data_IF_042683007411
#
_entry.id   IF_042683007411
#
_cell.length_a   1.000
_cell.length_b   1.000
_cell.length_c   1.000
_cell.angle_alpha   90.00
_cell.angle_beta   90.00
_cell.angle_gamma   90.00
#
_symmetry.space_group_name_H-M   'P 1'
#
loop_
_entity.id
_entity.type
_entity.pdbx_description
1 polymer ?
#
# COMPACT_ATOMS: atom_id res chain seq x y z
N UNK A 1 105.06 -18.41 -38.48
CA UNK A 1 104.44 -17.55 -37.09
C UNK A 1 106.21 -17.40 -36.30
N UNK A 2 106.32 -15.70 -36.13
CA UNK A 2 106.13 -14.94 -35.86
C UNK A 2 104.85 -14.51 -34.52
N UNK A 3 105.87 -13.87 -33.59
CA UNK A 3 106.91 -12.48 -34.15
C UNK A 3 107.87 -12.21 -32.61
N UNK A 4 108.69 -11.56 -33.35
CA UNK A 4 109.84 -10.74 -32.67
C UNK A 4 109.84 -10.44 -30.98
N UNK A 5 110.87 -10.83 -30.13
CA UNK A 5 111.83 -9.90 -29.86
C UNK A 5 112.01 -8.74 -28.34
N UNK A 6 112.28 -9.37 -27.57
CA UNK A 6 113.06 -8.71 -26.22
C UNK A 6 114.38 -8.35 -26.49
N UNK A 7 115.45 -7.69 -25.82
CA UNK A 7 115.23 -6.99 -24.83
C UNK A 7 115.71 -5.27 -24.39
N UNK A 8 116.65 -4.47 -23.96
CA UNK A 8 116.94 -5.32 -22.07
C UNK A 8 116.60 -4.02 -21.48
N UNK A 9 117.06 -4.05 -19.94
CA UNK A 9 117.81 -3.64 -19.10
C UNK A 9 118.47 -2.45 -19.10
N UNK A 10 118.45 -1.20 -17.85
CA UNK A 10 118.99 -0.48 -16.96
C UNK A 10 118.52 0.16 -16.25
N UNK A 11 117.90 0.12 -14.82
CA UNK A 11 119.15 0.66 -13.53
C UNK A 11 119.21 2.39 -14.02
N UNK A 12 119.07 2.85 -12.87
CA UNK A 12 119.66 2.77 -11.40
C UNK A 12 118.77 4.31 -10.56
N UNK A 13 118.72 4.77 -9.43
CA UNK A 13 117.94 4.49 -8.14
C UNK A 13 117.30 5.69 -7.35
N UNK A 14 117.09 5.11 -6.20
CA UNK A 14 116.89 5.93 -5.08
C UNK A 14 117.79 7.06 -4.60
N UNK A 15 116.44 8.45 -5.53
CA UNK A 15 116.98 9.90 -4.19
C UNK A 15 115.47 10.99 -4.63
N UNK A 16 114.33 10.51 -3.74
CA UNK A 16 113.26 11.62 -3.43
C UNK A 16 112.02 10.84 -2.13
N UNK A 17 112.54 10.49 -1.20
CA UNK A 17 112.25 9.70 -0.46
C UNK A 17 112.39 10.39 0.52
N UNK A 18 112.70 12.06 0.86
CA UNK A 18 112.30 12.52 1.78
C UNK A 18 112.12 14.25 1.49
N UNK A 19 111.29 14.69 1.46
CA UNK A 19 110.88 16.38 1.56
C UNK A 19 108.85 15.76 1.89
N UNK A 20 108.26 16.00 3.24
CA UNK A 20 106.77 16.14 3.27
C UNK A 20 106.35 17.39 1.78
N UNK A 21 105.94 17.16 0.94
CA UNK A 21 105.57 18.28 -0.28
C UNK A 21 104.05 18.25 0.95
N UNK A 22 104.26 19.51 1.73
CA UNK A 22 103.30 20.13 2.55
C UNK A 22 102.57 20.80 1.66
N UNK A 23 101.67 20.58 0.92
CA UNK A 23 100.56 21.37 -0.38
C UNK A 23 99.35 22.07 1.00
N UNK A 24 100.03 23.61 1.17
CA UNK A 24 99.54 24.35 1.22
C UNK A 24 98.33 24.50 0.45
N UNK A 25 97.43 23.81 0.48
CA UNK A 25 96.04 24.67 -0.21
C UNK A 25 95.67 25.62 0.60
N UNK A 26 95.77 26.51 -0.52
CA UNK A 26 95.30 27.92 -0.05
C UNK A 26 94.13 28.31 0.99
N UNK A 27 94.15 28.66 2.15
CA UNK A 27 93.06 29.33 3.05
C UNK A 27 91.68 29.61 2.09
N UNK A 28 92.12 29.96 1.02
CA UNK A 28 91.00 30.88 -0.30
C UNK A 28 90.60 29.20 -1.13
N UNK A 29 91.42 28.30 -1.43
CA UNK A 29 91.04 27.22 -2.19
C UNK A 29 90.09 26.38 -1.33
N UNK A 30 90.68 26.41 -0.02
CA UNK A 30 89.32 25.39 1.00
C UNK A 30 87.81 25.78 0.70
N UNK A 31 88.09 27.34 1.47
CA UNK A 31 86.66 28.73 1.00
C UNK A 31 86.26 28.37 -0.23
N UNK A 32 86.57 28.64 -1.42
CA UNK A 32 86.21 27.88 -2.64
C UNK A 32 85.29 26.84 -3.35
N UNK A 33 86.23 25.62 -2.19
CA UNK A 33 85.81 24.33 -2.48
C UNK A 33 84.46 24.28 -1.57
N UNK A 34 84.74 24.71 -0.18
CA UNK A 34 83.27 24.51 1.09
C UNK A 34 82.12 25.67 0.09
N UNK A 35 82.53 26.80 -0.62
CA UNK A 35 81.74 27.63 -0.88
C UNK A 35 80.48 26.98 -2.04
N UNK A 36 81.23 26.40 -3.30
CA UNK A 36 80.82 25.81 -4.24
C UNK A 36 79.96 24.32 -3.76
N UNK A 37 81.04 23.85 -3.27
CA UNK A 37 80.16 22.51 -2.34
C UNK A 37 78.49 22.33 -1.73
N UNK A 38 78.72 24.24 -1.15
CA UNK A 38 77.33 24.30 -0.49
C UNK A 38 76.45 25.05 -1.22
N UNK A 39 77.07 25.68 -2.91
CA UNK A 39 75.94 26.41 -3.27
C UNK A 39 74.74 25.66 -4.31
N UNK A 40 75.77 24.26 -4.55
CA UNK A 40 74.67 23.24 -5.87
C UNK A 40 73.72 22.50 -4.69
N UNK A 41 73.27 22.33 -3.23
CA UNK A 41 72.24 21.88 -2.79
C UNK A 41 71.15 23.07 -2.16
N UNK A 42 71.98 24.27 -2.23
CA UNK A 42 71.12 25.68 -2.01
C UNK A 42 70.55 25.73 -3.39
N UNK A 43 70.95 25.48 -4.22
CA UNK A 43 70.46 25.93 -5.56
C UNK A 43 69.50 25.07 -6.21
N UNK A 44 69.41 23.59 -5.76
CA UNK A 44 68.64 22.62 -5.85
C UNK A 44 67.28 23.07 -4.81
N UNK A 45 67.53 23.03 -4.11
CA UNK A 45 66.34 23.73 -2.96
C UNK A 45 66.03 24.43 -3.00
N UNK A 46 66.40 25.97 -3.78
CA UNK A 46 66.05 27.28 -4.27
C UNK A 46 64.52 26.65 -5.37
N UNK A 47 65.58 25.98 -6.22
CA UNK A 47 64.70 25.34 -8.00
C UNK A 47 63.25 24.44 -6.95
N UNK A 48 63.37 23.88 -6.10
CA UNK A 48 62.38 22.70 -5.19
C UNK A 48 61.58 23.43 -5.02
N UNK A 49 61.55 24.92 -4.28
CA UNK A 49 61.18 25.54 -3.59
C UNK A 49 60.22 26.44 -4.66
N UNK A 50 60.65 27.02 -5.76
CA UNK A 50 60.13 27.49 -7.02
C UNK A 50 59.44 27.09 -7.71
N UNK A 51 59.12 25.44 -7.87
CA UNK A 51 58.78 24.73 -8.55
C UNK A 51 57.34 23.94 -7.33
N UNK A 52 57.62 24.00 -6.24
CA UNK A 52 56.49 23.54 -5.40
C UNK A 52 55.72 24.84 -4.95
N UNK A 53 56.06 26.67 -5.71
CA UNK A 53 55.40 26.94 -5.22
C UNK A 53 54.09 27.51 -6.24
N UNK A 54 55.30 27.19 -7.86
CA UNK A 54 54.21 27.04 -8.97
C UNK A 54 53.16 26.11 -9.00
N UNK A 55 53.55 24.59 -8.54
CA UNK A 55 52.46 23.95 -8.60
C UNK A 55 50.97 23.88 -7.17
N UNK A 56 51.68 25.16 -5.79
CA UNK A 56 50.82 25.67 -5.50
C UNK A 56 49.92 26.66 -6.00
N UNK A 57 50.12 27.82 -6.89
CA UNK A 57 49.40 28.59 -7.54
C UNK A 57 48.73 27.35 -8.70
N UNK A 58 48.74 27.03 -9.17
CA UNK A 58 48.21 25.76 -9.87
C UNK A 58 47.16 25.08 -9.05
N UNK A 59 47.18 24.51 -8.16
CA UNK A 59 46.50 24.16 -7.40
C UNK A 59 45.68 25.01 -6.62
N UNK A 60 45.90 26.17 -6.66
CA UNK A 60 44.82 27.40 -6.19
C UNK A 60 44.01 27.97 -6.83
N UNK A 61 44.54 28.13 -8.04
CA UNK A 61 43.25 28.89 -9.29
C UNK A 61 42.23 27.73 -9.88
N UNK A 62 42.47 26.44 -9.41
CA UNK A 62 42.18 25.14 -9.72
C UNK A 62 40.71 25.27 -8.76
N UNK A 63 41.34 25.14 -7.52
CA UNK A 63 40.60 25.30 -6.62
C UNK A 63 39.34 26.60 -6.51
N UNK A 64 40.09 27.41 -6.95
CA UNK A 64 38.94 28.99 -7.28
C UNK A 64 38.01 28.78 -8.31
N UNK A 65 38.71 27.64 -9.39
CA UNK A 65 37.35 27.54 -10.26
C UNK A 65 36.55 26.52 -10.21
N UNK A 66 36.88 25.45 -9.24
CA UNK A 66 35.99 24.24 -8.49
C UNK A 66 34.95 24.98 -7.70
N UNK A 67 35.19 25.86 -6.68
CA UNK A 67 34.45 26.99 -5.94
C UNK A 67 33.21 27.60 -6.98
N UNK A 68 33.83 27.99 -8.16
CA UNK A 68 32.96 29.12 -8.95
C UNK A 68 32.05 28.20 -9.26
N UNK A 69 32.13 26.58 -10.04
CA UNK A 69 31.45 26.05 -10.62
C UNK A 69 30.13 25.47 -9.55
N UNK A 70 31.05 24.72 -8.48
CA UNK A 70 30.23 24.31 -7.42
C UNK A 70 28.84 25.42 -6.82
N UNK A 71 29.38 27.00 -6.92
CA UNK A 71 28.24 27.90 -6.23
C UNK A 71 27.39 27.88 -7.46
N UNK A 72 28.04 28.06 -8.56
CA UNK A 72 27.24 28.03 -10.05
C UNK A 72 26.09 27.05 -10.53
N UNK A 73 26.22 25.62 -9.72
CA UNK A 73 25.80 24.87 -10.40
C UNK A 73 24.54 24.47 -9.48
N UNK A 74 25.27 24.43 -8.19
CA UNK A 74 23.75 24.10 -7.33
C UNK A 74 23.16 25.22 -6.81
N UNK A 75 23.16 26.46 -6.54
CA UNK A 75 22.42 27.60 -6.64
C UNK A 75 21.20 27.27 -7.85
N UNK A 76 21.90 27.54 -9.27
CA UNK A 76 20.92 26.97 -10.73
C UNK A 76 20.30 26.29 -10.40
N UNK A 77 20.38 25.11 -10.25
CA UNK A 77 20.10 23.36 -10.60
C UNK A 77 18.56 23.39 -9.56
N UNK A 78 19.05 23.54 -8.09
CA UNK A 78 18.03 23.47 -7.06
C UNK A 78 16.88 25.10 -7.10
N UNK A 79 17.49 26.19 -7.87
CA UNK A 79 16.65 26.88 -8.03
C UNK A 79 15.30 26.62 -9.38
N UNK A 80 15.84 25.66 -10.16
CA UNK A 80 15.26 25.52 -11.34
C UNK A 80 14.17 24.49 -10.50
N UNK A 81 14.93 23.63 -9.77
CA UNK A 81 13.71 22.48 -9.12
C UNK A 81 12.84 22.98 -8.65
N UNK A 82 13.37 24.32 -7.38
CA UNK A 82 12.41 25.39 -6.33
C UNK A 82 10.94 25.07 -7.77
N UNK A 83 11.78 26.20 -8.42
CA UNK A 83 10.52 26.31 -9.70
C UNK A 83 9.72 25.66 -10.04
N UNK A 84 10.45 24.21 -10.58
CA UNK A 84 9.23 23.34 -10.97
C UNK A 84 8.16 22.69 -9.88
N UNK A 85 8.72 22.74 -8.99
CA UNK A 85 8.19 22.05 -7.85
C UNK A 85 6.91 23.01 -7.58
N UNK A 86 6.93 24.59 -7.50
CA UNK A 86 6.25 25.38 -7.14
C UNK A 86 4.85 25.13 -8.43
N UNK A 87 5.53 25.46 -9.40
CA UNK A 87 5.00 25.17 -10.47
C UNK A 87 3.24 23.70 -10.38
N UNK A 88 4.32 22.94 -10.18
CA UNK A 88 3.45 21.72 -10.06
C UNK A 88 2.23 21.17 -8.54
N UNK A 89 2.69 22.29 -7.84
CA UNK A 89 1.66 22.52 -6.30
C UNK A 89 0.96 23.03 -6.98
N UNK A 90 0.81 23.88 -7.63
CA UNK A 90 -0.15 25.21 -8.31
C UNK A 90 -1.24 24.41 -8.67
N UNK A 91 -0.63 23.40 -10.11
CA UNK A 91 -1.42 22.32 -10.67
C UNK A 91 -2.36 21.28 -10.21
N UNK A 92 -1.73 20.87 -8.93
CA UNK A 92 -2.18 20.16 -7.92
C UNK A 92 -3.51 20.79 -7.17
N UNK A 93 -3.04 22.31 -6.77
CA UNK A 93 -4.33 23.00 -5.99
C UNK A 93 -5.34 23.34 -7.00
N UNK A 94 -5.15 23.16 -7.88
CA UNK A 94 -6.32 23.30 -8.77
C UNK A 94 -7.05 21.96 -9.57
N UNK A 95 -6.34 21.08 -9.42
CA UNK A 95 -7.06 19.86 -9.76
C UNK A 95 -7.81 19.28 -8.48
N UNK A 96 -7.38 19.63 -7.18
CA UNK A 96 -8.55 19.71 -6.04
C UNK A 96 -9.63 20.78 -5.84
N UNK A 97 -9.38 21.74 -6.47
CA UNK A 97 -10.67 22.81 -6.36
C UNK A 97 -11.72 22.18 -8.19
N UNK A 98 -11.27 21.74 -9.08
CA UNK A 98 -11.80 20.98 -9.93
C UNK A 98 -12.81 19.88 -9.22
N UNK A 99 -12.26 18.97 -8.35
CA UNK A 99 -12.58 18.17 -8.17
C UNK A 99 -13.74 18.00 -6.58
N UNK A 100 -13.11 19.38 -5.96
CA UNK A 100 -14.39 19.92 -5.40
C UNK A 100 -15.59 20.59 -6.07
N UNK A 101 -15.28 21.40 -7.05
CA UNK A 101 -16.48 21.28 -7.97
C UNK A 101 -17.23 20.32 -8.45
N UNK A 102 -16.47 19.28 -8.84
CA UNK A 102 -16.98 18.30 -9.51
C UNK A 102 -18.20 17.52 -8.31
N UNK A 103 -17.71 17.43 -7.29
CA UNK A 103 -18.21 16.69 -5.53
C UNK A 103 -19.82 17.53 -5.05
N UNK A 104 -18.93 18.74 -5.66
CA UNK A 104 -20.45 19.77 -5.34
C UNK A 104 -21.24 19.29 -6.68
N UNK A 105 -21.38 19.38 -7.41
CA UNK A 105 -22.20 18.86 -8.78
C UNK A 105 -23.15 17.21 -8.27
N UNK A 106 -22.24 16.17 -8.01
CA UNK A 106 -22.35 15.33 -7.82
C UNK A 106 -23.53 15.23 -6.81
N UNK A 107 -23.21 15.72 -5.45
CA UNK A 107 -24.16 15.61 -4.11
C UNK A 107 -25.15 16.56 -4.77
N UNK A 108 -25.53 17.18 -5.62
CA UNK A 108 -27.00 17.82 -5.94
C UNK A 108 -27.89 17.31 -7.52
N UNK A 109 -27.46 16.09 -7.46
CA UNK A 109 -28.19 15.65 -8.61
C UNK A 109 -28.85 14.15 -8.34
N UNK A 110 -28.54 13.59 -7.64
CA UNK A 110 -29.09 11.73 -7.24
C UNK A 110 -30.34 12.31 -6.72
N UNK A 111 -30.97 12.69 -6.08
CA UNK A 111 -32.05 12.51 -4.59
C UNK A 111 -33.42 12.92 -5.50
N UNK A 112 -33.18 14.08 -6.06
CA UNK A 112 -34.55 14.78 -7.03
C UNK A 112 -35.24 14.10 -8.12
N UNK A 113 -33.79 13.20 -8.94
CA UNK A 113 -34.11 12.98 -10.24
C UNK A 113 -34.21 11.51 -9.81
N UNK A 114 -33.79 10.75 -9.21
CA UNK A 114 -34.11 9.37 -8.85
C UNK A 114 -35.42 8.96 -8.06
N UNK A 115 -36.16 9.71 -7.61
CA UNK A 115 -37.53 10.14 -7.17
C UNK A 115 -38.52 10.21 -8.10
N UNK A 116 -37.93 10.94 -8.83
CA UNK A 116 -38.98 11.32 -10.04
C UNK A 116 -38.72 10.28 -11.02
N UNK A 117 -38.35 9.29 -11.23
CA UNK A 117 -37.72 8.13 -11.67
C UNK A 117 -38.35 6.92 -11.87
N UNK A 118 -38.53 7.21 -10.07
CA UNK A 118 -39.16 5.71 -9.77
C UNK A 118 -40.80 5.73 -9.26
N UNK A 119 -41.16 7.28 -8.78
CA UNK A 119 -42.51 7.15 -8.61
C UNK A 119 -43.54 7.05 -9.43
N UNK A 120 -43.31 7.38 -10.28
CA UNK A 120 -44.29 7.19 -11.84
C UNK A 120 -44.44 5.86 -11.85
N UNK A 121 -43.47 4.59 -11.51
CA UNK A 121 -43.07 3.37 -11.45
C UNK A 121 -44.10 2.64 -10.25
N UNK A 122 -43.91 3.36 -9.45
CA UNK A 122 -44.79 2.33 -8.31
C UNK A 122 -46.40 2.87 -8.26
N UNK A 123 -46.58 3.67 -9.05
CA UNK A 123 -47.84 4.11 -9.06
C UNK A 123 -48.78 3.85 -10.44
N UNK A 124 -47.73 3.41 -11.35
CA UNK A 124 -48.30 2.50 -12.35
C UNK A 124 -48.50 0.86 -11.59
N UNK A 125 -47.48 0.28 -10.74
CA UNK A 125 -47.41 -0.91 -10.11
C UNK A 125 -48.58 -1.29 -9.29
N UNK A 126 -49.26 -0.39 -8.35
CA UNK A 126 -50.09 0.12 -7.62
C UNK A 126 -51.35 -0.01 -8.11
N UNK A 127 -51.72 0.74 -8.94
CA UNK A 127 -52.74 0.84 -10.17
C UNK A 127 -53.35 -0.54 -10.92
N UNK A 128 -52.02 -0.88 -11.50
CA UNK A 128 -52.47 -2.52 -11.70
C UNK A 128 -52.56 -3.65 -10.48
N UNK A 129 -51.88 -3.52 -9.41
CA UNK A 129 -52.37 -4.68 -8.54
C UNK A 129 -53.79 -3.83 -7.99
N UNK A 130 -53.92 -2.93 -7.67
CA UNK A 130 -55.29 -2.95 -7.10
C UNK A 130 -56.55 -3.14 -8.04
N UNK A 131 -56.30 -2.91 -9.57
CA UNK A 131 -56.93 -3.51 -10.64
C UNK A 131 -57.60 -4.70 -10.42
N UNK A 132 -55.95 -5.42 -10.73
CA UNK A 132 -56.71 -7.14 -10.06
C UNK A 132 -56.85 -7.30 -8.98
N UNK A 133 -56.55 -6.51 -7.79
CA UNK A 133 -57.52 -7.31 -7.32
C UNK A 133 -58.94 -6.73 -7.71
N UNK A 134 -59.33 -5.90 -7.73
CA UNK A 134 -60.87 -5.08 -8.28
C UNK A 134 -61.61 -6.37 -9.16
N UNK A 135 -60.83 -6.82 -9.94
CA UNK A 135 -61.70 -8.21 -10.77
C UNK A 135 -61.47 -9.04 -9.92
N UNK A 136 -60.36 -9.70 -9.43
CA UNK A 136 -60.70 -10.93 -8.26
C UNK A 136 -62.08 -10.72 -7.23
N UNK A 137 -61.65 -9.71 -6.56
CA UNK A 137 -63.06 -9.36 -6.17
C UNK A 137 -65.02 -9.87 -5.94
N UNK A 138 -64.83 -9.00 -7.15
CA UNK A 138 -65.67 -9.78 -8.14
C UNK A 138 -66.44 -11.18 -8.47
N UNK A 139 -65.52 -12.07 -8.50
CA UNK A 139 -65.69 -13.45 -8.62
C UNK A 139 -66.52 -14.57 -7.38
N UNK A 140 -66.25 -13.57 -6.40
CA UNK A 140 -67.20 -13.99 -5.28
C UNK A 140 -66.54 -15.22 -4.36
N UNK A 141 -65.23 -14.91 -4.65
CA UNK A 141 -63.91 -16.19 -3.76
C UNK A 141 -63.63 -16.07 -2.36
N UNK A 142 -64.45 -14.62 -1.88
CA UNK A 142 -64.54 -13.98 -0.76
C UNK A 142 -65.61 -14.42 0.76
N UNK A 143 -65.15 -14.59 1.69
CA UNK A 143 -66.36 -14.11 2.23
C UNK A 143 -67.18 -13.08 2.21
N UNK A 144 -68.43 -12.76 2.13
CA UNK A 144 -69.61 -12.11 1.74
C UNK A 144 -69.94 -10.49 2.78
N UNK A 145 -68.87 -10.45 3.93
CA UNK A 145 -68.44 -9.75 4.70
C UNK A 145 -67.54 -8.66 4.82
N UNK A 146 -66.30 -9.06 3.57
CA UNK A 146 -65.16 -7.90 3.05
C UNK A 146 -65.94 -7.44 2.22
N UNK A 147 -64.93 -5.82 2.63
CA UNK A 147 -65.50 -5.13 1.94
C UNK A 147 -64.44 -4.54 0.59
N UNK A 148 -63.90 -5.67 0.32
CA UNK A 148 -62.46 -5.40 -0.48
C UNK A 148 -62.55 -4.47 -1.56
N UNK A 149 -64.10 -4.60 -2.33
CA UNK A 149 -64.48 -3.77 -3.57
C UNK A 149 -64.52 -2.05 -2.98
N UNK A 150 -65.11 -1.76 -1.93
CA UNK A 150 -64.75 -0.27 -1.50
C UNK A 150 -63.54 -0.20 -1.33
N UNK A 151 -62.72 -0.79 -0.53
CA UNK A 151 -62.07 -0.89 0.04
C UNK A 151 -60.01 -0.36 -1.32
N UNK A 152 -60.88 -1.01 -2.25
CA UNK A 152 -59.66 -1.03 -3.50
C UNK A 152 -60.22 0.57 -4.12
N UNK A 153 -61.56 0.81 -4.30
CA UNK A 153 -62.18 2.58 -4.83
C UNK A 153 -61.30 3.60 -4.24
N UNK A 154 -61.42 3.43 -2.95
CA UNK A 154 -60.54 4.41 -1.98
C UNK A 154 -58.78 4.41 -2.39
N UNK A 155 -58.47 3.45 -2.39
CA UNK A 155 -57.03 3.50 -2.43
C UNK A 155 -56.41 3.98 -4.05
N UNK A 156 -57.67 3.39 -5.52
CA UNK A 156 -57.36 4.26 -6.35
C UNK A 156 -57.65 5.23 -6.38
N UNK A 157 -58.63 6.09 -5.68
CA UNK A 157 -59.05 7.27 -5.38
C UNK A 157 -57.73 8.11 -4.84
N UNK A 158 -57.13 7.25 -3.75
CA UNK A 158 -56.05 8.20 -3.30
C UNK A 158 -54.66 7.84 -4.18
N UNK A 159 -54.61 6.54 -4.96
CA UNK A 159 -53.27 7.23 -5.91
C UNK A 159 -53.74 7.71 -6.94
N UNK A 160 -54.70 8.42 -6.90
CA UNK A 160 -55.32 9.92 -7.89
C UNK A 160 -55.21 10.82 -8.05
N UNK A 161 -54.32 10.60 -6.40
CA UNK A 161 -54.48 12.41 -5.68
C UNK A 161 -53.13 12.52 -5.64
N UNK A 162 -52.11 10.94 -5.30
CA UNK A 162 -50.63 11.26 -5.18
C UNK A 162 -49.66 12.63 -5.63
N UNK A 163 -49.23 13.47 -5.21
CA UNK A 163 -48.55 14.78 -5.67
C UNK A 163 -47.15 14.42 -6.07
N UNK A 164 -46.72 14.85 -7.59
CA UNK A 164 -45.26 14.72 -8.09
C UNK A 164 -44.00 14.98 -6.98
N UNK A 165 -43.49 13.98 -6.41
CA UNK A 165 -41.97 13.83 -5.72
C UNK A 165 -42.90 13.43 -4.36
N UNK A 166 -44.08 13.49 -3.96
CA UNK A 166 -44.50 12.91 -2.56
C UNK A 166 -44.48 11.60 -2.61
N UNK A 167 -43.36 10.99 -1.92
CA UNK A 167 -43.23 9.28 -1.63
C UNK A 167 -43.45 8.77 -0.55
N UNK A 168 -44.19 9.58 0.22
CA UNK A 168 -44.85 9.72 1.97
C UNK A 168 -46.18 9.36 1.63
N UNK A 169 -46.95 9.84 1.01
CA UNK A 169 -48.59 9.27 0.87
C UNK A 169 -48.68 8.36 0.07
N UNK A 170 -47.54 7.90 -1.01
CA UNK A 170 -47.17 7.12 -1.85
C UNK A 170 -46.46 5.47 -1.23
N UNK A 171 -46.03 5.92 0.13
CA UNK A 171 -45.52 4.57 0.66
C UNK A 171 -46.55 4.32 1.58
N UNK A 172 -47.37 4.86 1.90
CA UNK A 172 -49.12 5.06 3.26
C UNK A 172 -49.94 4.45 1.99
N UNK A 173 -50.36 4.48 0.60
CA UNK A 173 -50.86 3.25 -0.18
C UNK A 173 -50.36 2.02 -0.40
N UNK A 174 -49.14 2.26 -0.50
CA UNK A 174 -48.54 0.93 -0.40
C UNK A 174 -48.42 -0.44 1.06
N UNK A 175 -48.53 0.30 1.76
CA UNK A 175 -48.80 -0.31 3.35
C UNK A 175 -50.11 -0.72 3.33
N UNK A 176 -50.81 0.33 3.43
CA UNK A 176 -52.62 0.08 3.00
C UNK A 176 -52.81 -1.22 2.14
N UNK A 177 -52.15 -1.28 0.79
CA UNK A 177 -52.10 -2.18 -0.64
C UNK A 177 -51.89 -3.32 0.38
N UNK A 178 -51.03 -3.42 1.46
CA UNK A 178 -50.54 -4.91 1.98
C UNK A 178 -51.67 -5.65 2.93
N UNK A 179 -51.78 -4.19 3.79
CA UNK A 179 -53.15 -4.37 4.47
C UNK A 179 -54.22 -5.50 3.84
N UNK A 180 -54.79 -5.07 2.84
CA UNK A 180 -55.58 -5.41 1.97
C UNK A 180 -55.11 -7.00 1.26
N UNK A 181 -54.08 -6.89 1.12
CA UNK A 181 -53.65 -8.21 0.68
C UNK A 181 -53.74 -9.90 2.07
N UNK A 182 -53.59 -9.10 2.99
CA UNK A 182 -53.34 -9.55 3.98
C UNK A 182 -54.61 -10.09 4.58
N UNK A 183 -55.98 -9.20 4.35
CA UNK A 183 -57.28 -9.36 4.61
C UNK A 183 -57.41 -10.44 3.66
N UNK A 184 -57.42 -9.96 2.28
CA UNK A 184 -57.33 -11.14 0.99
C UNK A 184 -57.05 -12.40 1.78
N UNK A 185 -56.05 -13.01 1.98
CA UNK A 185 -55.50 -13.92 1.87
C UNK A 185 -56.02 -14.72 3.31
N UNK A 186 -56.70 -13.59 4.45
CA UNK A 186 -57.51 -14.66 4.97
C UNK A 186 -58.95 -14.98 5.21
N UNK A 187 -59.31 -14.10 4.15
CA UNK A 187 -60.56 -14.16 3.75
C UNK A 187 -61.26 -15.28 2.03
N UNK A 188 -60.27 -15.84 1.83
CA UNK A 188 -60.23 -16.80 0.76
C UNK A 188 -61.22 -18.33 1.08
N UNK A 189 -62.30 -18.23 0.88
CA UNK A 189 -63.08 -19.12 1.15
C UNK A 189 -62.49 -20.66 -0.02
N UNK A 190 -61.68 -21.27 0.55
CA UNK A 190 -61.29 -22.58 0.63
C UNK A 190 -62.40 -23.57 0.25
N UNK A 191 -63.12 -23.44 -0.87
CA UNK A 191 -64.07 -25.38 -0.58
C UNK A 191 -63.18 -25.79 -0.85
N UNK A 192 -62.97 -27.00 0.21
CA UNK A 192 -62.84 -28.08 0.36
C UNK A 192 -63.54 -28.99 -1.11
N UNK A 193 -62.20 -29.01 -2.09
CA UNK A 193 -62.42 -30.04 -3.56
C UNK A 193 -61.94 -31.06 -2.88
N UNK A 194 -63.15 -31.98 -2.21
CA UNK A 194 -62.80 -33.26 -1.50
C UNK A 194 -61.50 -34.23 -2.19
N UNK A 195 -60.73 -34.28 -1.65
CA UNK A 195 -59.48 -35.26 -2.96
C UNK A 195 -60.10 -36.42 -3.68
N UNK A 196 -60.54 -35.85 -4.87
CA UNK A 196 -60.87 -37.22 -5.93
C UNK A 196 -59.92 -37.60 -6.72
N UNK A 197 -58.37 -37.17 -6.39
CA UNK A 197 -57.09 -37.82 -6.92
C UNK A 197 -56.31 -38.29 -5.94
N UNK A 198 -56.72 -39.06 -4.73
CA UNK A 198 -55.58 -39.75 -3.66
C UNK A 198 -56.54 -41.76 -4.15
N UNK A 199 -56.40 -42.28 -4.72
CA UNK A 199 -57.27 -43.80 -5.00
C UNK A 199 -57.32 -44.14 -3.52
N UNK A 200 -57.74 -44.06 -2.32
CA UNK A 200 -57.99 -45.12 -1.71
C UNK A 200 -59.19 -45.22 -1.56
N UNK A 201 -59.98 -46.01 -2.69
CA UNK A 201 -61.05 -46.70 -2.45
C UNK A 201 -60.56 -47.81 -1.78
N UNK A 202 -61.47 -48.64 -0.74
CA UNK A 202 -60.95 -49.95 -0.39
C UNK A 202 -61.77 -50.67 -0.83
N UNK A 203 -60.97 -50.94 -1.47
CA UNK A 203 -61.63 -52.50 -2.87
C UNK A 203 -61.01 -53.70 -1.94
N UNK A 204 -61.99 -54.44 -1.55
CA UNK A 204 -61.78 -55.93 -1.16
C UNK A 204 -61.48 -57.09 -2.36
N UNK A 205 -59.97 -57.61 -2.34
CA UNK A 205 -60.25 -59.38 -2.52
C UNK A 205 -60.44 -59.23 -3.79
N UNK A 206 -59.15 -58.74 -5.40
CA UNK A 206 -59.41 -59.66 -5.78
C UNK A 206 -57.53 -60.40 -6.55
N UNK A 207 -57.20 -61.10 -6.21
CA UNK A 207 -55.41 -61.63 -5.83
C UNK A 207 -55.03 -62.29 -7.71
N UNK A 208 -55.02 -61.46 -8.41
CA UNK A 208 -54.48 -61.70 -9.46
C UNK A 208 -52.63 -62.35 -9.62
N UNK A 209 -52.32 -63.21 -9.99
CA UNK A 209 -51.05 -63.10 -9.86
C UNK A 209 -50.09 -63.14 -11.06
N UNK A 210 -48.98 -61.96 -11.13
CA UNK A 210 -48.25 -61.73 -12.43
C UNK A 210 -47.14 -62.10 -11.76
N UNK A 211 -45.95 -62.02 -12.18
CA UNK A 211 -44.58 -62.78 -12.37
C UNK A 211 -43.54 -61.90 -11.44
N UNK A 212 -43.67 -61.75 -10.23
CA UNK A 212 -43.06 -61.14 -9.26
C UNK A 212 -41.67 -60.98 -9.14
N UNK A 213 -40.94 -62.14 -9.65
CA UNK A 213 -39.50 -62.62 -9.99
C UNK A 213 -38.88 -61.94 -10.88
N UNK A 214 -39.28 -61.12 -11.70
CA UNK A 214 -38.63 -60.33 -13.03
C UNK A 214 -38.40 -58.59 -12.31
N UNK A 215 -39.83 -58.43 -11.96
CA UNK A 215 -39.75 -57.36 -11.78
C UNK A 215 -38.71 -56.40 -10.68
N UNK A 216 -39.06 -57.40 -9.50
CA UNK A 216 -38.14 -57.31 -8.14
C UNK A 216 -37.03 -56.96 -8.58
N UNK A 217 -36.60 -57.94 -9.53
CA UNK A 217 -34.80 -57.78 -9.73
C UNK A 217 -34.20 -56.92 -11.18
N UNK A 218 -35.06 -56.11 -11.53
CA UNK A 218 -35.07 -54.67 -12.50
C UNK A 218 -34.65 -53.89 -11.47
N UNK A 219 -35.59 -53.48 -10.34
CA UNK A 219 -35.64 -52.89 -9.21
C UNK A 219 -34.28 -52.88 -8.67
N UNK A 220 -33.60 -54.30 -7.95
CA UNK A 220 -32.59 -54.62 -7.56
C UNK A 220 -31.04 -54.18 -8.61
N UNK A 221 -31.34 -54.32 -9.51
CA UNK A 221 -30.20 -53.63 -10.57
C UNK A 221 -30.58 -52.17 -10.43
N UNK A 222 -31.44 -51.21 -10.37
CA UNK A 222 -31.51 -50.25 -11.07
C UNK A 222 -31.03 -49.52 -9.51
N UNK A 223 -31.69 -50.05 -8.23
CA UNK A 223 -30.74 -49.08 -7.08
C UNK A 223 -29.99 -49.32 -6.74
N UNK A 224 -28.89 -51.25 -7.44
CA UNK A 224 -27.82 -50.59 -6.93
C UNK A 224 -26.57 -49.98 -8.21
N UNK A 225 -27.30 -49.63 -9.32
CA UNK A 225 -26.66 -48.63 -10.47
C UNK A 225 -27.10 -47.43 -9.90
N UNK A 226 -27.57 -46.94 -9.51
CA UNK A 226 -28.84 -45.58 -8.49
C UNK A 226 -27.16 -45.89 -7.23
N UNK A 227 -26.94 -46.49 -6.72
CA UNK A 227 -26.19 -46.42 -5.70
C UNK A 227 -24.68 -46.39 -5.83
N UNK A 228 -23.77 -47.00 -6.92
CA UNK A 228 -22.88 -46.82 -7.72
C UNK A 228 -22.65 -45.28 -8.13
N UNK A 229 -23.49 -44.84 -9.36
CA UNK A 229 -23.63 -43.42 -9.75
C UNK A 229 -23.28 -42.74 -8.41
N UNK A 230 -24.20 -42.58 -7.11
CA UNK A 230 -24.01 -41.48 -6.58
C UNK A 230 -22.80 -41.72 -5.56
N UNK A 231 -22.36 -43.16 -5.22
CA UNK A 231 -21.10 -43.33 -5.07
C UNK A 231 -19.39 -42.82 -5.83
N UNK A 232 -20.22 -43.01 -7.09
CA UNK A 232 -19.01 -42.16 -8.12
C UNK A 232 -19.06 -40.50 -7.79
N UNK A 233 -20.26 -39.88 -7.92
CA UNK A 233 -20.41 -38.58 -7.72
C UNK A 233 -19.81 -37.92 -6.13
N UNK A 234 -20.04 -38.67 -5.24
CA UNK A 234 -19.49 -38.52 -4.11
C UNK A 234 -17.84 -38.37 -3.77
N UNK A 235 -17.31 -39.78 -4.63
CA UNK A 235 -15.92 -39.56 -5.00
C UNK A 235 -15.44 -38.34 -5.58
N UNK A 236 -15.79 -38.32 -6.55
CA UNK A 236 -15.56 -37.26 -7.47
C UNK A 236 -15.70 -35.77 -7.11
N UNK A 237 -17.13 -35.51 -6.26
CA UNK A 237 -16.92 -34.40 -5.00
C UNK A 237 -16.10 -33.52 -4.18
N UNK A 238 -15.57 -35.28 -3.73
CA UNK A 238 -14.87 -35.74 -2.24
C UNK A 238 -13.13 -35.13 -3.29
N UNK A 239 -12.64 -35.63 -4.09
CA UNK A 239 -11.65 -35.07 -5.30
C UNK A 239 -11.87 -33.63 -5.12
N UNK A 240 -12.76 -33.30 -5.90
CA UNK A 240 -13.04 -31.99 -6.61
C UNK A 240 -12.64 -31.07 -5.41
N UNK A 241 -13.48 -30.77 -4.15
CA UNK A 241 -13.38 -30.41 -2.89
C UNK A 241 -11.74 -30.47 -2.31
N UNK A 242 -11.17 -31.61 -1.96
CA UNK A 242 -9.68 -32.01 -1.80
C UNK A 242 -8.28 -30.97 -2.86
N UNK A 243 -8.88 -31.20 -4.25
CA UNK A 243 -8.03 -30.30 -5.14
C UNK A 243 -8.05 -28.80 -4.83
N UNK A 244 -9.28 -28.40 -4.42
CA UNK A 244 -9.01 -26.78 -4.03
C UNK A 244 -9.06 -26.69 -2.80
N UNK A 245 -8.82 -27.55 -1.43
CA UNK A 245 -8.66 -27.51 -0.35
C UNK A 245 -6.73 -27.19 -0.33
N UNK A 246 -6.44 -27.91 -0.93
CA UNK A 246 -5.12 -28.01 -1.39
C UNK A 246 -4.44 -26.79 -2.12
N UNK A 247 -5.33 -25.96 -3.10
CA UNK A 247 -4.67 -24.71 -3.88
C UNK A 247 -4.79 -23.65 -3.02
N UNK A 248 -6.17 -23.92 -2.08
CA UNK A 248 -6.22 -23.00 -1.16
C UNK A 248 -5.37 -22.76 0.04
N UNK A 249 -4.68 -23.98 -0.01
CA UNK A 249 -3.56 -24.19 1.42
C UNK A 249 -1.81 -24.00 0.81
N UNK A 250 -1.50 -24.14 -0.34
CA UNK A 250 -0.37 -23.52 -1.16
C UNK A 250 -0.46 -22.39 -1.26
N UNK A 251 -1.67 -21.67 -2.01
CA UNK A 251 -2.11 -20.27 -1.84
C UNK A 251 -1.44 -19.86 -0.61
N UNK A 252 -2.41 -20.08 0.78
CA UNK A 252 -1.79 -19.40 2.39
C UNK A 252 -0.31 -19.72 2.26
N UNK A 253 -0.01 -20.73 2.30
CA UNK A 253 1.40 -21.25 2.41
C UNK A 253 2.74 -20.21 1.68
N UNK A 254 2.32 -20.13 0.27
CA UNK A 254 2.91 -19.26 -0.43
C UNK A 254 2.81 -17.13 0.33
N UNK A 255 1.83 -17.15 0.45
CA UNK A 255 1.37 -15.89 0.79
C UNK A 255 2.46 -15.93 2.17
N UNK A 256 2.50 -16.77 3.48
CA UNK A 256 2.97 -17.00 4.18
C UNK A 256 4.55 -16.92 4.12
N UNK A 257 5.22 -17.60 3.13
CA UNK A 257 6.85 -17.75 2.99
C UNK A 257 7.10 -16.09 2.28
N UNK A 258 6.22 -15.35 1.43
CA UNK A 258 6.60 -14.20 1.04
C UNK A 258 6.71 -13.49 2.01
N UNK A 259 6.08 -13.64 2.86
CA UNK A 259 6.05 -12.60 3.89
C UNK A 259 7.06 -12.84 5.18
N UNK A 260 7.63 -13.89 5.05
CA UNK A 260 8.57 -14.16 6.04
C UNK A 260 9.96 -13.87 5.67
N UNK A 261 10.18 -13.90 4.09
CA UNK A 261 10.88 -13.70 3.45
C UNK A 261 11.39 -12.43 3.83
N UNK A 262 10.00 -11.24 2.78
CA UNK A 262 10.13 -10.03 3.00
C UNK A 262 10.33 -9.74 4.62
N UNK A 263 9.66 -9.99 5.62
CA UNK A 263 10.33 -9.65 6.69
C UNK A 263 12.22 -10.30 7.39
N UNK A 264 12.39 -10.93 6.67
CA UNK A 264 13.81 -11.34 6.77
C UNK A 264 15.22 -10.79 5.84
N UNK A 265 14.74 -10.51 4.53
CA UNK A 265 15.09 -9.12 4.03
C UNK A 265 15.05 -7.80 4.17
N UNK A 266 13.99 -7.30 5.29
CA UNK A 266 13.96 -6.24 5.62
C UNK A 266 14.56 -6.08 7.06
N UNK A 267 14.79 -7.02 8.00
CA UNK A 267 15.65 -7.38 8.63
C UNK A 267 17.16 -7.39 8.66
N UNK A 268 17.56 -7.99 7.48
CA UNK A 268 18.97 -7.42 7.01
C UNK A 268 19.52 -6.67 6.57
N UNK A 269 18.92 -5.50 5.79
CA UNK A 269 18.82 -4.25 5.07
C UNK A 269 19.06 -3.02 6.78
N UNK A 270 18.14 -3.37 7.74
CA UNK A 270 18.07 -2.79 9.02
C UNK A 270 19.58 -3.18 9.99
N UNK A 271 20.20 -4.49 9.71
CA UNK A 271 21.21 -4.84 10.14
C UNK A 271 22.89 -4.10 9.17
N UNK A 272 22.74 -4.53 8.07
CA UNK A 272 23.31 -3.04 7.27
C UNK A 272 23.96 -2.22 7.12
N UNK A 273 22.06 -1.78 7.37
CA UNK A 273 22.36 0.45 7.83
C UNK A 273 23.14 0.11 9.06
N UNK A 274 22.42 -0.15 10.10
CA UNK A 274 23.73 -0.51 11.86
C UNK A 274 24.83 -0.39 11.55
N UNK A 275 25.66 -1.54 10.31
CA UNK A 275 27.03 -1.60 10.42
C UNK A 275 27.08 -0.87 9.50
N UNK A 276 26.84 0.10 8.40
CA UNK A 276 27.33 1.29 8.08
C UNK A 276 27.59 2.33 8.96
N UNK A 277 25.91 3.11 9.81
CA UNK A 277 26.20 3.67 10.68
C UNK A 277 27.19 3.94 11.56
N UNK A 278 27.45 2.22 11.90
CA UNK A 278 28.57 2.00 13.34
C UNK A 278 30.12 2.82 12.45
N UNK A 279 30.34 1.96 10.79
CA UNK A 279 31.48 2.64 10.14
C UNK A 279 31.81 3.92 9.92
N UNK A 280 30.78 4.39 9.95
CA UNK A 280 30.40 6.16 10.06
C UNK A 280 30.68 6.86 10.95
N UNK A 281 30.44 6.74 12.20
CA UNK A 281 30.21 7.17 13.58
C UNK A 281 32.26 6.50 13.78
N UNK A 282 32.87 5.41 13.35
CA UNK A 282 34.03 5.33 13.67
C UNK A 282 34.88 6.53 12.82
N UNK A 283 34.56 6.49 11.56
CA UNK A 283 35.48 7.18 10.77
C UNK A 283 35.36 9.13 11.23
N UNK A 284 34.28 9.18 11.68
CA UNK A 284 33.71 10.63 12.28
C UNK A 284 34.91 10.59 14.07
N UNK A 285 35.11 9.60 14.59
CA UNK A 285 35.80 9.44 15.73
C UNK A 285 37.30 9.60 15.39
N UNK A 286 37.82 8.92 14.29
CA UNK A 286 39.15 8.63 14.08
C UNK A 286 39.40 10.20 13.09
N UNK A 287 38.74 10.94 12.44
CA UNK A 287 39.09 12.36 11.84
C UNK A 287 39.10 13.10 13.30
N UNK A 288 38.27 13.24 14.25
CA UNK A 288 38.33 13.80 15.20
C UNK A 288 39.48 14.30 15.66
N UNK A 289 40.00 12.90 15.97
CA UNK A 289 41.25 12.06 16.60
C UNK A 289 42.44 12.85 16.27
N UNK A 290 42.26 12.68 14.96
CA UNK A 290 43.41 13.42 13.86
C UNK A 290 43.35 15.02 14.22
N UNK A 291 42.06 15.71 14.09
CA UNK A 291 41.95 16.97 14.26
C UNK A 291 42.72 17.14 15.49
N UNK A 292 42.50 17.10 16.30
CA UNK A 292 42.90 16.74 17.72
C UNK A 292 44.76 16.50 17.74
N UNK A 293 45.16 15.71 17.25
CA UNK A 293 46.63 15.41 16.92
C UNK A 293 46.96 16.41 16.07
N UNK A 294 46.52 16.99 15.33
CA UNK A 294 46.63 18.19 14.36
C UNK A 294 46.87 19.42 15.72
N UNK A 295 45.66 19.77 16.20
CA UNK A 295 45.70 20.94 16.43
C UNK A 295 46.93 21.22 17.94
N UNK A 296 47.02 20.21 18.72
CA UNK A 296 48.11 19.77 19.68
C UNK A 296 49.87 20.20 19.07
N UNK A 297 50.06 19.38 17.53
CA UNK A 297 51.35 19.49 16.95
C UNK A 297 51.34 20.83 16.49
N UNK A 298 50.30 21.61 15.94
CA UNK A 298 50.01 23.30 15.65
C UNK A 298 50.61 23.91 16.46
N UNK A 299 50.06 23.83 17.98
CA UNK A 299 50.02 24.73 18.98
C UNK A 299 51.68 24.84 19.35
N UNK A 300 52.52 23.57 18.63
CA UNK A 300 53.83 23.67 19.63
C UNK A 300 55.13 24.04 18.18
N UNK A 301 54.62 24.76 17.14
CA UNK A 301 55.45 25.24 16.61
C UNK A 301 54.81 26.71 16.77
N UNK A 302 54.47 27.25 16.97
CA UNK A 302 54.19 28.71 17.43
C UNK A 302 55.33 30.02 17.15
N UNK A 303 54.52 30.64 16.25
CA UNK A 303 55.45 31.98 16.36
C UNK A 303 54.79 33.01 16.82
N UNK A 304 55.04 34.22 17.06
CA UNK A 304 54.89 35.29 18.23
C UNK A 304 54.27 36.57 17.51
N UNK A 305 53.29 36.99 18.30
CA UNK A 305 53.07 38.39 19.37
C UNK A 305 52.31 39.23 17.54
N UNK A 306 51.77 38.42 16.77
CA UNK A 306 50.73 39.62 15.85
C UNK A 306 49.95 39.14 15.79
N UNK A 307 49.13 37.49 15.73
CA UNK A 307 47.91 37.43 15.52
C UNK A 307 46.93 37.73 16.97
N UNK A 308 47.70 37.57 17.64
CA UNK A 308 46.59 37.70 19.31
C UNK A 308 45.44 38.82 19.40
N UNK A 309 45.60 39.42 18.62
CA UNK A 309 44.32 40.44 18.63
C UNK A 309 43.34 40.46 17.62
N UNK A 310 43.82 39.32 16.65
CA UNK A 310 43.07 38.62 15.45
C UNK A 310 42.21 37.62 16.37
N UNK A 311 43.03 36.74 16.58
CA UNK A 311 42.93 35.22 17.63
C UNK A 311 41.36 36.01 18.48
N UNK A 312 42.05 37.02 19.17
CA UNK A 312 41.18 37.08 20.15
C UNK A 312 39.24 37.91 19.46
N UNK A 313 39.70 38.68 18.65
CA UNK A 313 38.12 38.92 17.76
C UNK A 313 37.59 37.94 17.22
N UNK A 314 37.99 36.75 16.42
CA UNK A 314 37.76 35.44 16.25
C UNK A 314 37.22 34.59 17.47
N UNK A 315 38.14 34.46 18.45
CA UNK A 315 37.19 33.96 19.98
C UNK A 315 35.97 34.60 20.30
N UNK A 316 35.95 35.76 20.62
CA UNK A 316 34.92 36.73 20.97
C UNK A 316 33.46 36.35 19.22
N UNK A 317 33.86 36.15 18.28
CA UNK A 317 32.95 35.79 17.46
C UNK A 317 32.88 34.53 17.52
N UNK A 318 33.45 33.61 17.72
CA UNK A 318 33.22 31.72 18.28
C UNK A 318 32.23 31.86 19.32
N UNK A 319 32.30 32.54 20.46
CA UNK A 319 31.69 33.00 21.72
C UNK A 319 30.55 33.71 21.32
N UNK A 320 30.00 34.47 20.64
CA UNK A 320 29.13 34.62 20.25
C UNK A 320 27.98 33.84 19.25
N UNK A 321 28.67 33.31 18.31
CA UNK A 321 28.00 32.41 17.62
C UNK A 321 27.39 30.37 18.43
N UNK A 322 28.52 30.56 19.89
CA UNK A 322 28.11 29.64 20.45
C UNK A 322 27.15 29.87 21.50
N UNK A 323 26.98 31.30 21.60
CA UNK A 323 26.20 31.66 22.70
C UNK A 323 24.71 31.55 21.77
N UNK A 324 24.61 32.12 20.33
CA UNK A 324 23.27 32.49 19.76
C UNK A 324 23.01 30.60 19.36
N UNK A 325 24.12 29.40 19.24
CA UNK A 325 23.81 28.68 19.18
C UNK A 325 23.11 27.85 20.16
N UNK A 326 23.37 28.03 21.50
CA UNK A 326 23.12 27.50 22.99
C UNK A 326 21.69 28.53 23.33
N UNK A 327 21.28 29.00 22.46
CA UNK A 327 19.93 29.65 22.61
C UNK A 327 19.23 29.01 22.03
N UNK A 328 19.37 29.31 20.11
CA UNK A 328 18.53 28.42 19.67
C UNK A 328 18.88 26.69 20.07
N UNK A 329 19.30 25.71 20.59
CA UNK A 329 19.42 24.76 20.86
C UNK A 329 18.22 24.65 22.14
N UNK A 330 18.11 25.42 23.27
CA UNK A 330 17.61 25.53 24.50
C UNK A 330 16.06 25.84 23.81
N UNK A 331 16.12 26.51 22.38
CA UNK A 331 14.31 26.84 22.07
C UNK A 331 14.01 25.38 21.76
N UNK A 332 14.74 24.90 20.91
CA UNK A 332 14.81 23.41 19.97
C UNK A 332 14.00 22.41 21.19
N UNK A 333 15.03 22.63 22.38
CA UNK A 333 14.75 21.51 23.69
C UNK A 333 13.26 21.56 24.27
N UNK A 334 12.71 22.68 23.99
CA UNK A 334 11.24 23.57 24.40
C UNK A 334 10.22 22.91 23.54
N UNK A 335 10.61 23.10 22.22
CA UNK A 335 10.05 23.08 20.91
C UNK A 335 9.63 21.04 21.31
N UNK A 336 10.66 20.78 21.47
CA UNK A 336 10.63 19.40 21.61
C UNK A 336 9.75 18.44 22.66
N UNK A 337 9.99 19.16 23.47
CA UNK A 337 8.76 18.72 24.83
C UNK A 337 7.83 19.00 24.59
N UNK A 338 7.32 20.19 23.85
CA UNK A 338 6.18 20.35 23.67
C UNK A 338 5.17 19.51 22.61
N UNK A 339 6.40 19.09 21.70
CA UNK A 339 5.98 18.09 20.72
C UNK A 339 5.68 16.65 20.86
N UNK A 340 6.57 16.59 22.09
CA UNK A 340 6.55 15.53 22.95
C UNK A 340 5.16 14.82 23.43
N UNK A 341 4.78 16.13 24.80
CA UNK A 341 3.35 16.17 24.77
C UNK A 341 2.41 16.15 24.51
N UNK A 342 2.06 16.81 23.48
CA UNK A 342 1.58 16.67 21.97
C UNK A 342 1.01 15.68 21.74
N UNK A 343 1.84 14.67 21.16
CA UNK A 343 2.12 13.48 20.86
C UNK A 343 1.82 12.30 21.34
N UNK A 344 1.83 12.53 23.58
CA UNK A 344 1.28 11.86 24.06
C UNK A 344 0.18 11.76 24.03
N UNK A 345 -0.87 13.00 24.57
CA UNK A 345 -1.63 13.67 24.43
C UNK A 345 -2.64 13.16 23.42
N UNK A 346 -2.48 13.19 22.03
CA UNK A 346 -3.19 12.61 20.80
C UNK A 346 -3.07 11.05 21.39
N UNK A 347 -2.17 10.42 21.46
CA UNK A 347 -2.09 8.91 21.75
C UNK A 347 -2.64 8.27 22.96
N UNK A 348 -3.32 9.21 23.85
CA UNK A 348 -4.09 9.37 24.92
C UNK A 348 -5.69 9.20 24.64
N UNK A 349 -5.52 10.19 24.09
CA UNK A 349 -6.75 10.63 23.09
C UNK A 349 -7.42 9.37 22.13
N UNK A 350 -6.23 8.79 21.34
CA UNK A 350 -6.53 7.71 20.80
C UNK A 350 -6.95 6.47 21.28
N UNK A 351 -6.50 6.33 22.39
CA UNK A 351 -6.48 5.05 23.22
C UNK A 351 -8.25 5.20 23.92
N UNK A 352 -8.46 6.18 24.11
CA UNK A 352 -9.71 6.95 25.03
C UNK A 352 -10.80 6.59 23.27
N UNK A 353 -10.74 7.10 22.18
CA UNK A 353 -11.21 6.24 21.43
C UNK A 353 -12.29 4.92 20.90
N UNK A 354 -10.66 4.23 21.21
CA UNK A 354 -11.03 2.59 20.97
C UNK A 354 -11.70 2.00 22.27
N UNK A 355 -11.54 2.58 23.56
CA UNK A 355 -12.04 2.24 24.39
C UNK A 355 -13.61 2.52 24.82
N UNK A 356 -14.15 3.61 23.66
CA UNK A 356 -15.19 4.68 23.29
C UNK A 356 -16.47 3.28 23.77
N UNK A 357 -17.70 3.72 25.07
CA UNK A 357 -18.58 3.41 24.87
C UNK A 357 -19.68 2.86 23.48
N UNK A 358 -19.20 3.81 22.63
CA UNK A 358 -19.91 3.23 21.52
C UNK A 358 -19.29 1.99 20.66
N UNK A 359 -17.91 2.09 20.79
CA UNK A 359 -17.48 0.87 20.26
C UNK A 359 -17.74 -0.28 20.83
N UNK A 360 -17.49 -0.07 22.48
CA UNK A 360 -18.32 -1.40 23.07
C UNK A 360 -19.81 -1.73 23.51
N UNK A 361 -20.36 -0.52 22.61
CA UNK A 361 -22.30 -0.89 22.42
C UNK A 361 -21.97 -1.61 20.88
N UNK A 362 -21.22 -1.32 20.15
CA UNK A 362 -21.06 -1.92 18.54
C UNK A 362 -20.45 -3.47 18.66
N UNK A 363 -19.81 -3.58 19.80
CA UNK A 363 -19.27 -4.87 19.89
C UNK A 363 -20.48 -5.86 20.72
N UNK A 364 -21.34 -4.75 21.67
CA UNK A 364 -22.27 -6.01 21.74
C UNK A 364 -23.32 -6.32 21.06
N UNK A 365 -23.85 -5.40 20.16
CA UNK A 365 -24.74 -5.23 19.39
C UNK A 365 -24.39 -6.26 18.33
N UNK A 366 -23.11 -6.22 17.93
CA UNK A 366 -22.84 -7.68 16.73
C UNK A 366 -22.80 -8.81 17.31
N UNK A 367 -22.21 -8.86 18.58
CA UNK A 367 -22.69 -10.30 19.06
C UNK A 367 -23.62 -10.58 19.26
N UNK A 368 -24.94 -9.77 19.50
CA UNK A 368 -26.20 -10.48 19.27
C UNK A 368 -26.65 -10.63 18.02
N UNK A 369 -25.79 -9.99 16.75
CA UNK A 369 -26.28 -10.00 16.05
C UNK A 369 -25.88 -11.72 14.91
N UNK A 370 -24.59 -11.76 15.58
CA UNK A 370 -24.29 -12.97 15.33
C UNK A 370 -25.26 -14.34 16.14
N UNK A 371 -25.48 -14.01 17.30
CA UNK A 371 -26.23 -15.39 17.51
C UNK A 371 -27.31 -15.16 16.89
N UNK A 372 -28.06 -14.18 16.02
CA UNK A 372 -29.34 -14.66 15.60
C UNK A 372 -28.81 -15.21 14.36
N UNK A 373 -27.54 -14.58 13.45
CA UNK A 373 -27.40 -15.51 12.40
C UNK A 373 -27.05 -16.92 12.81
N UNK A 374 -26.99 -17.51 13.63
CA UNK A 374 -26.35 -18.70 14.44
C UNK A 374 -27.77 -19.44 14.88
N UNK A 375 -28.76 -18.91 15.09
CA UNK A 375 -30.15 -19.44 15.39
C UNK A 375 -30.87 -19.38 13.83
N UNK A 376 -30.54 -18.48 12.89
CA UNK A 376 -31.04 -18.68 11.68
C UNK A 376 -30.70 -20.07 10.83
N UNK A 377 -29.35 -20.05 10.52
CA UNK A 377 -28.73 -21.03 10.13
C UNK A 377 -28.94 -22.09 10.60
N UNK A 378 -29.73 -22.56 12.40
CA UNK A 378 -29.27 -23.97 12.77
C UNK A 378 -31.43 -24.13 12.41
N UNK A 379 -32.02 -22.88 11.74
CA UNK A 379 -33.42 -23.23 11.63
C UNK A 379 -33.62 -23.37 10.37
N UNK A 380 -32.44 -22.86 9.27
CA UNK A 380 -32.39 -23.47 7.71
C UNK A 380 -32.01 -24.62 7.68
N UNK A 381 -30.86 -24.93 8.44
CA UNK A 381 -30.42 -26.37 8.60
C UNK A 381 -31.42 -27.93 9.43
N UNK A 382 -32.39 -26.97 10.31
CA UNK A 382 -33.47 -27.89 10.75
C UNK A 382 -34.57 -28.37 9.67
N UNK A 383 -35.28 -26.97 8.83
CA UNK A 383 -35.37 -26.69 7.62
C UNK A 383 -35.24 -28.22 6.66
N UNK A 384 -33.68 -27.45 5.94
CA UNK A 384 -33.31 -28.59 5.05
C UNK A 384 -33.45 -29.80 5.13
N UNK A 385 -33.26 -30.45 6.85
CA UNK A 385 -33.53 -31.90 7.15
C UNK A 385 -34.51 -32.06 7.21
N UNK A 386 -36.02 -31.54 7.01
CA UNK A 386 -37.50 -31.68 7.42
C UNK A 386 -37.74 -31.94 5.86
N UNK A 387 -37.47 -30.88 4.52
CA UNK A 387 -37.91 -30.75 3.81
C UNK A 387 -37.79 -31.66 2.50
N UNK A 388 -37.03 -33.17 2.76
CA UNK A 388 -36.57 -34.06 1.92
C UNK A 388 -37.11 -34.73 0.92
N UNK A 389 -37.99 -34.15 0.87
CA UNK A 389 -39.53 -34.96 0.31
C UNK A 389 -40.51 -33.92 -0.54
N UNK A 390 -40.01 -33.57 -1.46
CA UNK A 390 -40.56 -32.38 -2.27
C UNK A 390 -39.45 -31.92 -3.64
N UNK A 391 -40.38 -32.78 -4.46
CA UNK A 391 -39.92 -32.88 -5.71
C UNK A 391 -40.23 -31.51 -6.60
N UNK A 392 -40.37 -30.09 -5.45
CA UNK A 392 -40.47 -28.88 -6.76
C UNK A 392 -39.51 -28.81 -7.93
N UNK A 393 -39.64 -28.65 -8.79
CA UNK A 393 -39.20 -28.31 -10.10
C UNK A 393 -38.11 -27.32 -9.95
N UNK A 394 -36.64 -27.71 -9.54
CA UNK A 394 -35.38 -26.62 -9.54
C UNK A 394 -34.91 -26.54 -10.99
N UNK A 395 -36.15 -25.64 -11.72
CA UNK A 395 -35.46 -24.76 -12.80
C UNK A 395 -34.20 -24.65 -12.66
N UNK A 396 -33.28 -25.05 -14.01
CA UNK A 396 -31.39 -24.70 -14.12
C UNK A 396 -31.24 -23.77 -14.04
N UNK A 397 -30.93 -23.09 -12.45
CA UNK A 397 -29.90 -22.20 -12.06
C UNK A 397 -28.53 -22.83 -11.49
N UNK A 398 -27.94 -23.09 -12.71
CA UNK A 398 -26.58 -23.31 -12.58
C UNK A 398 -25.46 -22.45 -11.89
N UNK A 399 -25.33 -22.92 -10.83
CA UNK A 399 -24.40 -22.46 -9.69
C UNK A 399 -22.81 -21.90 -10.77
N UNK A 400 -22.81 -20.90 -11.42
CA UNK A 400 -21.68 -20.45 -11.42
C UNK A 400 -20.51 -20.14 -10.77
N UNK A 401 -19.72 -21.11 -10.23
CA UNK A 401 -19.23 -21.27 -9.81
C UNK A 401 -17.60 -20.67 -9.48
N UNK A 402 -17.40 -19.14 -10.06
CA UNK A 402 -16.62 -18.50 -9.79
C UNK A 402 -17.15 -16.91 -8.86
N UNK A 403 -16.11 -16.52 -7.52
CA UNK A 403 -16.50 -15.51 -6.34
C UNK A 403 -15.81 -14.33 -7.23
N UNK A 404 -17.04 -13.88 -8.09
CA UNK A 404 -16.92 -12.61 -8.34
C UNK A 404 -17.66 -11.22 -6.99
N UNK A 405 -16.66 -10.79 -6.62
CA UNK A 405 -16.35 -10.17 -5.01
C UNK A 405 -17.12 -9.03 -5.81
N UNK A 406 -18.36 -8.80 -5.31
CA UNK A 406 -19.47 -7.96 -6.02
C UNK A 406 -19.47 -5.99 -5.47
N UNK A 407 -17.82 -5.87 -5.60
CA UNK A 407 -17.36 -4.60 -5.25
C UNK A 407 -18.03 -3.31 -5.71
N UNK A 408 -19.46 -3.86 -6.56
CA UNK A 408 -20.44 -2.85 -7.53
C UNK A 408 -21.38 -2.38 -6.42
N UNK A 409 -22.09 -3.22 -5.43
CA UNK A 409 -22.95 -3.30 -4.44
C UNK A 409 -23.25 -1.93 -3.97
N UNK A 410 -22.17 -0.85 -4.00
CA UNK A 410 -22.77 0.79 -3.60
C UNK A 410 -22.12 1.68 -4.76
N UNK A 411 -21.96 1.72 -5.88
CA UNK A 411 -21.45 1.85 -7.12
C UNK A 411 -23.17 2.39 -7.82
N UNK A 412 -23.30 3.89 -8.49
CA UNK A 412 -24.63 3.94 -9.13
C UNK A 412 -24.11 3.25 -10.70
N UNK A 413 -25.79 2.96 -11.00
CA UNK A 413 -25.44 2.06 -11.76
C UNK A 413 -25.06 2.63 -13.66
N UNK A 414 -25.12 4.64 -13.40
CA UNK A 414 -24.35 4.94 -14.47
C UNK A 414 -22.90 4.68 -14.31
N UNK A 415 -21.89 4.44 -13.33
CA UNK A 415 -21.14 4.64 -13.06
C UNK A 415 -20.26 2.91 -12.87
N UNK A 416 -21.42 1.94 -12.79
CA UNK A 416 -20.89 0.37 -12.94
C UNK A 416 -20.40 0.30 -14.62
N UNK A 417 -20.54 0.71 -15.24
CA UNK A 417 -20.27 0.65 -16.48
C UNK A 417 -18.36 0.96 -16.72
N UNK A 418 -18.41 2.60 -16.02
CA UNK A 418 -17.36 3.25 -16.15
C UNK A 418 -15.80 2.34 -15.28
N UNK A 419 -16.80 1.86 -14.31
CA UNK A 419 -16.25 1.05 -12.94
C UNK A 419 -15.68 -0.25 -13.44
N UNK A 420 -16.67 -0.94 -14.27
CA UNK A 420 -16.69 -2.28 -15.30
C UNK A 420 -14.95 -2.32 -16.02
N UNK A 421 -15.03 -0.66 -17.12
CA UNK A 421 -14.41 -0.52 -18.08
C UNK A 421 -12.38 -0.72 -16.98
N UNK A 422 -12.69 0.39 -15.83
CA UNK A 422 -11.62 0.19 -15.06
C UNK A 422 -11.16 -0.82 -14.74
N UNK A 423 -11.65 -1.73 -14.08
CA UNK A 423 -11.63 -2.93 -13.97
C UNK A 423 -11.42 -3.91 -14.93
N UNK A 424 -11.82 -3.70 -16.46
CA UNK A 424 -10.87 -4.44 -17.39
C UNK A 424 -10.11 -4.44 -17.67
N UNK A 425 -9.21 -3.32 -16.92
CA UNK A 425 -7.87 -2.93 -17.69
C UNK A 425 -6.94 -4.32 -17.29
N UNK A 426 -6.20 -4.84 -18.33
CA UNK A 426 -4.99 -5.90 -18.51
C UNK A 426 -4.20 -5.54 -17.63
N UNK A 427 -4.19 -6.79 -16.60
CA UNK A 427 -2.87 -7.03 -15.28
C UNK A 427 -1.58 -6.36 -15.41
N UNK A 428 -1.33 -6.77 -17.29
CA UNK A 428 0.19 -5.94 -17.81
C UNK A 428 0.18 -4.43 -17.89
N UNK A 429 -0.94 -4.16 -17.96
CA UNK A 429 -0.69 -2.22 -18.07
C UNK A 429 -1.04 -2.04 -16.61
N UNK A 430 -2.45 -2.37 -15.58
CA UNK A 430 -1.99 -2.43 -14.44
C UNK A 430 -0.28 -2.26 -14.11
N UNK A 431 0.35 -3.22 -14.18
CA UNK A 431 1.44 -3.79 -13.70
C UNK A 431 2.82 -2.03 -13.95
N UNK A 432 2.73 -1.71 -15.61
CA UNK A 432 3.02 -0.60 -16.04
C UNK A 432 2.84 0.62 -15.45
N UNK A 433 1.75 0.75 -14.48
CA UNK A 433 0.95 2.12 -13.67
C UNK A 433 1.61 2.03 -12.62
N UNK A 434 2.16 0.73 -12.08
CA UNK A 434 2.92 0.36 -10.43
C UNK A 434 4.32 0.37 -10.68
N UNK A 435 4.81 0.10 -11.82
CA UNK A 435 6.49 0.35 -12.05
C UNK A 435 6.74 1.46 -12.77
N UNK A 436 5.83 2.36 -13.59
CA UNK A 436 6.23 3.86 -13.26
C UNK A 436 5.94 4.72 -11.99
N UNK A 437 4.88 4.30 -10.90
CA UNK A 437 5.26 4.76 -9.84
C UNK A 437 6.52 4.48 -8.98
N UNK A 438 6.87 3.40 -9.23
CA UNK A 438 8.42 3.01 -8.33
C UNK A 438 9.21 3.81 -8.89
N UNK A 439 9.30 4.28 -10.10
CA UNK A 439 10.77 5.06 -10.56
C UNK A 439 10.56 6.78 -10.20
N UNK A 440 9.44 7.25 -9.47
CA UNK A 440 9.52 8.22 -8.77
C UNK A 440 9.29 7.74 -7.25
N UNK A 441 9.35 6.78 -7.09
CA UNK A 441 9.21 6.31 -5.29
C UNK A 441 10.81 6.10 -4.70
N UNK A 442 11.22 5.97 -5.60
CA UNK A 442 13.15 5.77 -4.68
C UNK A 442 13.62 7.37 -4.85
N UNK A 443 13.86 7.52 -3.40
CA UNK A 443 14.73 9.09 -3.37
C UNK A 443 16.27 8.91 -3.89
N UNK A 444 16.50 10.12 -4.37
CA UNK A 444 17.96 10.75 -4.65
C UNK A 444 18.64 11.07 -3.24
#
# INVERSE_FOLDING_TARGET
MADVGLPAKRSEPLFRQLMPRCRLSSPYDNMLAVVMNSHQPVQNLRDQLRETSIRLGDTKTENERLRYLYNSNESSSLTALRKSLAVAEQDVRKKQEEMEELRSQLVNQDDEQQVAAVQPRLITMLRVQLNAIAHISKLRIFEPNLNIGEDVEELLQLLGKVNDGDLQELQKILEDTTVLYDQISRGIIIRSLSDSWTMTEAVENEAFVYDDEEDTKEDSEWQAEMTAIQSRNDQSLTTVKASFEEMLEEQRSGFQEEMEQLRKEHQKELDEEKAATRLALEAVRRAHEEELKQATTRKLCGEKDRDASRQNAMLEQMRGELTTLSAAYSAKCVENAQLDERLSALMEQRAREGDSDDIQRLKRDLCLRDSQVAELQRRISAYERRGGDSSIVVSDIRFHSNPVISIVENVPEYLAEDVRRSLAVPVSERRKFFETIAEYSTPF
#
